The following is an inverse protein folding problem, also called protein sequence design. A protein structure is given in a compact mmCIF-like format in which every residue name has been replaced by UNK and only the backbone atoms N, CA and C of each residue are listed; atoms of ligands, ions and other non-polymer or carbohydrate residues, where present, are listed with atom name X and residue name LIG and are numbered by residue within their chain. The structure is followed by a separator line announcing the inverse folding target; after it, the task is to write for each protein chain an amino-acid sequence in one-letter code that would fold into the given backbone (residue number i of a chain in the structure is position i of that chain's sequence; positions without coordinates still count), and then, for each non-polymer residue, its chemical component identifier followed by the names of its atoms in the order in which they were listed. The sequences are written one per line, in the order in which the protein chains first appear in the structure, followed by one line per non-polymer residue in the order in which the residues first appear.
data_IF_341764210584
#
_entry.id   IF_341764210584
#
_cell.length_a   1.000
_cell.length_b   1.000
_cell.length_c   1.000
_cell.angle_alpha   90.00
_cell.angle_beta   90.00
_cell.angle_gamma   90.00
#
_symmetry.space_group_name_H-M   'P 1'
#
loop_
_entity.id
_entity.type
_entity.pdbx_description
1 polymer ?
#
# COMPACT_ATOMS: atom_id res chain seq x y z
N UNK A 1 39.38 -15.30 -74.42
CA UNK A 1 39.06 -14.29 -73.17
C UNK A 1 38.29 -14.31 -72.32
N UNK A 2 39.28 -14.22 -70.88
CA UNK A 2 38.58 -15.50 -69.72
C UNK A 2 38.24 -13.83 -69.04
N UNK A 3 37.12 -13.85 -68.10
CA UNK A 3 36.09 -12.98 -67.77
C UNK A 3 36.08 -13.16 -66.21
N UNK A 4 37.29 -12.32 -65.68
CA UNK A 4 37.21 -12.77 -63.92
C UNK A 4 36.16 -12.24 -63.23
N UNK A 5 34.97 -13.15 -62.96
CA UNK A 5 34.08 -12.78 -61.93
C UNK A 5 35.19 -11.80 -60.64
N UNK A 6 34.75 -11.25 -60.33
CA UNK A 6 34.90 -10.36 -59.08
C UNK A 6 33.82 -10.24 -58.23
N UNK A 7 34.07 -11.89 -57.18
CA UNK A 7 32.99 -11.79 -56.00
C UNK A 7 33.23 -10.68 -55.30
N UNK A 8 32.49 -9.28 -55.08
CA UNK A 8 32.06 -8.63 -54.48
C UNK A 8 31.66 -9.30 -52.45
N UNK A 9 32.44 -9.62 -51.67
CA UNK A 9 31.78 -10.15 -50.61
C UNK A 9 30.94 -8.57 -49.91
N UNK A 10 30.18 -8.49 -50.38
CA UNK A 10 29.56 -7.38 -49.37
C UNK A 10 29.48 -7.72 -48.12
N UNK A 11 29.75 -7.15 -47.26
CA UNK A 11 30.39 -6.87 -45.44
C UNK A 11 29.10 -6.33 -44.59
N UNK A 12 28.18 -7.32 -45.00
CA UNK A 12 26.93 -7.26 -44.11
C UNK A 12 27.32 -6.79 -43.13
N UNK A 13 27.39 -5.36 -42.92
CA UNK A 13 27.79 -5.19 -40.94
C UNK A 13 25.98 -5.39 -40.50
N UNK A 14 26.21 -5.77 -39.11
CA UNK A 14 25.08 -6.36 -38.71
C UNK A 14 24.95 -5.26 -37.64
N UNK A 15 23.55 -4.92 -38.21
CA UNK A 15 23.08 -3.52 -37.46
C UNK A 15 22.36 -3.77 -36.34
N UNK A 16 23.31 -3.46 -34.98
CA UNK A 16 22.53 -3.88 -33.36
C UNK A 16 21.58 -2.98 -33.00
N UNK A 17 21.08 -1.60 -33.63
CA UNK A 17 20.10 -0.88 -33.57
C UNK A 17 18.82 -0.72 -33.60
N UNK A 18 18.33 -2.21 -34.25
CA UNK A 18 16.78 -2.67 -33.67
C UNK A 18 17.11 -3.54 -32.62
N UNK A 19 17.91 -4.45 -32.35
CA UNK A 19 18.40 -5.16 -31.01
C UNK A 19 17.91 -4.57 -29.54
N UNK A 20 18.82 -3.01 -30.04
CA UNK A 20 18.81 -2.61 -28.73
C UNK A 20 17.53 -2.02 -27.93
N UNK A 21 16.86 -1.19 -29.54
CA UNK A 21 15.31 -0.77 -29.28
C UNK A 21 14.37 -1.72 -28.52
N UNK A 22 14.62 -2.93 -29.10
CA UNK A 22 13.55 -4.22 -28.14
C UNK A 22 14.19 -4.43 -27.22
N UNK A 23 15.47 -4.68 -26.86
CA UNK A 23 16.01 -4.48 -25.22
C UNK A 23 15.46 -3.13 -24.48
N UNK A 24 15.28 -1.78 -25.07
CA UNK A 24 15.27 -0.74 -24.39
C UNK A 24 14.14 -0.97 -24.21
N UNK A 25 12.93 -1.14 -24.82
CA UNK A 25 11.40 -1.14 -24.85
C UNK A 25 11.13 -2.12 -23.75
N UNK A 26 11.71 -3.23 -24.04
CA UNK A 26 11.69 -4.14 -22.72
C UNK A 26 11.68 -4.31 -21.36
N UNK A 27 12.63 -3.24 -21.16
CA UNK A 27 13.22 -2.55 -19.69
C UNK A 27 12.53 -1.72 -19.64
N UNK A 28 12.12 -0.70 -19.81
CA UNK A 28 11.29 0.48 -20.30
C UNK A 28 9.93 -0.21 -19.47
N UNK A 29 9.27 -1.48 -20.20
CA UNK A 29 7.70 -1.70 -19.91
C UNK A 29 8.11 -2.68 -18.58
N UNK A 30 8.82 -3.36 -18.58
CA UNK A 30 9.61 -4.09 -17.32
C UNK A 30 9.24 -2.93 -15.84
N UNK A 31 9.44 -1.62 -16.23
CA UNK A 31 10.28 -0.95 -14.91
C UNK A 31 8.49 -0.18 -14.36
N UNK A 32 7.75 -0.05 -15.44
CA UNK A 32 6.43 0.24 -15.61
C UNK A 32 5.57 -0.12 -15.15
N UNK A 33 5.81 -2.02 -15.55
CA UNK A 33 5.18 -3.01 -15.08
C UNK A 33 5.23 -3.19 -13.52
N UNK A 34 6.29 -2.87 -12.78
CA UNK A 34 6.79 -3.27 -11.18
C UNK A 34 6.48 -1.96 -10.87
N UNK A 35 6.01 -0.66 -11.36
CA UNK A 35 5.18 0.24 -10.37
C UNK A 35 3.84 0.14 -10.32
N UNK A 36 2.93 -0.77 -11.23
CA UNK A 36 1.65 -0.88 -11.17
C UNK A 36 1.79 -1.91 -10.29
N UNK A 37 2.79 -3.20 -9.39
CA UNK A 37 2.57 -3.71 -8.55
C UNK A 37 2.73 -3.49 -7.48
N UNK A 38 2.93 -2.22 -7.09
CA UNK A 38 2.99 -2.20 -6.00
C UNK A 38 1.52 -1.36 -5.35
N UNK A 39 0.15 -1.39 -6.26
CA UNK A 39 -0.62 -0.97 -5.84
C UNK A 39 -1.41 -1.89 -4.54
N UNK A 40 -1.48 -1.63 -3.15
CA UNK A 40 -1.69 -2.26 -1.99
C UNK A 40 -3.60 -2.65 -2.17
N UNK A 41 -3.39 -4.21 -2.70
CA UNK A 41 -4.57 -5.06 -2.95
C UNK A 41 -5.09 -5.64 -1.83
N UNK A 42 -5.00 -4.85 -0.30
CA UNK A 42 -5.35 -5.67 0.84
C UNK A 42 -6.93 -5.07 0.71
N UNK A 43 -7.86 -6.27 1.25
CA UNK A 43 -9.01 -6.29 0.74
C UNK A 43 -9.24 -6.11 2.10
N UNK A 44 -9.93 -4.98 2.35
CA UNK A 44 -10.58 -4.51 4.25
C UNK A 44 -11.80 -4.21 4.03
N UNK A 45 -12.69 -4.76 5.19
CA UNK A 45 -14.04 -4.58 4.47
C UNK A 45 -14.43 -3.40 5.58
N UNK A 46 -14.45 -2.13 5.19
CA UNK A 46 -14.68 -0.62 6.08
C UNK A 46 -15.67 -0.90 7.01
N UNK A 47 -16.27 -0.40 8.12
CA UNK A 47 -17.30 -0.27 8.66
C UNK A 47 -18.12 1.19 7.86
N UNK A 48 -19.46 0.80 8.27
CA UNK A 48 -20.43 1.88 6.93
C UNK A 48 -20.44 2.95 8.12
N UNK A 49 -20.67 3.97 7.53
CA UNK A 49 -20.78 5.07 8.45
C UNK A 49 -21.82 6.27 7.45
N UNK A 50 -22.70 6.54 8.22
CA UNK A 50 -23.87 7.59 7.34
C UNK A 50 -23.25 8.86 7.31
N UNK A 51 -22.47 9.47 8.16
CA UNK A 51 -21.90 10.94 7.98
C UNK A 51 -20.39 10.48 7.33
N UNK A 52 -19.96 9.36 6.44
CA UNK A 52 -18.40 9.36 5.77
C UNK A 52 -18.76 10.11 4.67
N UNK A 53 -18.00 10.88 4.42
CA UNK A 53 -17.63 11.83 3.52
C UNK A 53 -16.86 11.58 2.42
N UNK A 54 -17.13 11.59 1.27
CA UNK A 54 -16.76 11.30 0.01
C UNK A 54 -14.95 11.79 -0.10
N UNK A 55 -14.04 11.05 -0.10
CA UNK A 55 -12.31 11.40 -0.58
C UNK A 55 -12.52 12.24 -1.55
N UNK A 56 -12.83 13.92 -2.04
CA UNK A 56 -12.32 14.30 -2.85
C UNK A 56 -10.93 14.58 -3.36
N UNK A 57 -10.08 14.02 -2.94
CA UNK A 57 -8.76 14.32 -2.56
C UNK A 57 -8.24 12.89 -3.01
N UNK A 58 -8.20 11.97 -3.88
CA UNK A 58 -7.56 10.50 -4.26
C UNK A 58 -6.19 10.88 -4.49
N UNK A 59 -5.50 11.79 -4.98
CA UNK A 59 -4.19 12.38 -5.00
C UNK A 59 -3.07 12.42 -4.29
N UNK A 60 -3.48 12.85 -2.85
CA UNK A 60 -2.86 13.22 -2.13
C UNK A 60 -2.19 11.96 -1.34
N UNK A 61 -0.65 11.37 -1.83
CA UNK A 61 0.51 10.68 -0.80
C UNK A 61 0.03 10.45 0.49
N UNK A 62 -1.16 9.95 0.63
CA UNK A 62 -1.26 9.59 2.09
C UNK A 62 -0.83 8.38 2.70
N UNK A 63 -0.38 7.96 3.90
CA UNK A 63 0.37 6.24 3.98
C UNK A 63 -0.87 5.34 4.84
N UNK A 64 -0.94 4.75 4.18
CA UNK A 64 -2.23 3.76 4.32
C UNK A 64 -1.68 3.27 5.49
N UNK A 65 -2.59 2.88 6.21
CA UNK A 65 -2.13 1.86 7.82
C UNK A 65 -3.63 0.94 7.62
N UNK A 66 -3.52 -0.43 7.10
CA UNK A 66 -4.87 -1.00 7.21
C UNK A 66 -4.53 -2.30 8.69
N UNK A 67 -5.80 -2.32 9.24
CA UNK A 67 -6.42 -3.52 9.93
C UNK A 67 -6.82 -4.31 9.51
N UNK A 68 -6.13 -5.41 9.23
CA UNK A 68 -6.89 -6.41 8.71
C UNK A 68 -6.83 -7.87 9.52
N UNK A 69 -7.59 -8.98 9.51
CA UNK A 69 -7.93 -10.17 10.22
C UNK A 69 -7.17 -11.35 9.57
N UNK A 70 -5.88 -11.95 10.11
CA UNK A 70 -5.65 -12.48 8.96
C UNK A 70 -4.75 -13.57 10.26
N UNK A 71 -5.48 -14.85 9.97
CA UNK A 71 -5.15 -16.48 11.09
C UNK A 71 -3.61 -16.74 10.35
N UNK A 72 -2.75 -16.79 11.35
CA UNK A 72 -1.26 -17.53 10.50
C UNK A 72 -2.09 -19.19 10.59
N UNK A 73 -1.11 -19.73 9.42
CA UNK A 73 -1.78 -20.83 8.90
C UNK A 73 -2.66 -21.56 8.69
N UNK A 74 -4.31 -20.98 8.66
CA UNK A 74 -5.43 -21.51 8.55
C UNK A 74 -6.20 -20.29 8.04
N UNK A 75 -7.09 -20.88 6.86
CA UNK A 75 -7.93 -19.96 5.72
C UNK A 75 -9.31 -19.92 7.17
N UNK A 76 -9.84 -19.95 7.77
CA UNK A 76 -10.79 -19.91 8.97
C UNK A 76 -10.64 -18.97 9.83
N UNK A 77 -11.28 -18.67 10.97
CA UNK A 77 -11.09 -18.25 11.99
C UNK A 77 -12.22 -18.60 12.45
N UNK A 78 -12.27 -19.55 13.46
CA UNK A 78 -13.38 -20.29 14.14
C UNK A 78 -14.31 -19.08 15.42
N UNK A 79 -13.37 -18.19 15.91
CA UNK A 79 -14.06 -17.22 16.37
C UNK A 79 -15.21 -16.03 15.25
N UNK A 80 -14.59 -15.60 13.66
CA UNK A 80 -14.88 -14.60 13.32
C UNK A 80 -16.25 -15.14 12.52
N UNK A 81 -17.42 -15.08 12.88
CA UNK A 81 -18.53 -14.96 12.35
C UNK A 81 -19.27 -14.66 11.19
N UNK A 82 -19.16 -14.50 10.35
CA UNK A 82 -20.15 -13.56 9.04
C UNK A 82 -21.87 -14.57 8.71
N UNK A 83 -22.93 -14.27 9.05
CA UNK A 83 -24.22 -14.54 8.49
C UNK A 83 -24.96 -13.77 7.39
N UNK A 84 -25.27 -14.26 6.25
CA UNK A 84 -25.48 -13.48 5.25
C UNK A 84 -24.67 -12.19 5.33
N UNK A 85 -23.42 -11.96 4.96
CA UNK A 85 -22.59 -10.59 5.20
C UNK A 85 -22.66 -9.74 6.30
N UNK A 86 -23.13 -10.08 7.61
CA UNK A 86 -23.54 -9.15 8.67
C UNK A 86 -22.63 -10.33 9.07
N UNK A 87 -22.15 -8.90 10.68
CA UNK A 87 -20.97 -9.89 11.73
C UNK A 87 -21.94 -10.42 12.61
N UNK A 88 -21.48 -11.97 12.77
CA UNK A 88 -22.30 -12.23 14.10
C UNK A 88 -21.23 -12.38 15.47
N UNK A 89 -19.82 -12.75 15.13
CA UNK A 89 -19.19 -12.82 16.34
C UNK A 89 -18.36 -12.20 15.60
N UNK A 90 -17.68 -11.04 16.43
CA UNK A 90 -16.20 -10.29 16.30
C UNK A 90 -14.80 -11.64 16.81
N UNK A 91 -14.04 -11.58 15.95
CA UNK A 91 -12.78 -12.39 16.70
C UNK A 91 -11.80 -11.69 17.95
N UNK A 92 -12.00 -12.39 18.66
CA UNK A 92 -11.57 -11.42 20.48
C UNK A 92 -9.46 -12.11 20.27
N UNK A 93 -9.26 -12.58 19.29
CA UNK A 93 -7.61 -13.01 19.37
C UNK A 93 -7.21 -11.83 19.06
N UNK A 94 -6.14 -11.29 19.98
CA UNK A 94 -5.48 -10.06 19.17
C UNK A 94 -4.32 -10.55 18.41
N UNK A 95 -3.46 -11.85 18.63
CA UNK A 95 -2.33 -12.24 17.21
C UNK A 95 -3.29 -11.96 15.63
N UNK A 96 -4.44 -12.23 15.97
CA UNK A 96 -5.16 -12.63 14.31
C UNK A 96 -5.50 -11.07 13.82
N UNK A 97 -5.18 -10.05 14.09
CA UNK A 97 -5.07 -8.80 14.37
C UNK A 97 -4.17 -7.94 13.63
N UNK A 98 -3.42 -8.06 12.62
CA UNK A 98 -2.17 -7.89 11.69
C UNK A 98 -2.45 -6.37 11.53
N UNK A 99 -1.57 -5.43 11.56
CA UNK A 99 -1.37 -4.13 11.09
C UNK A 99 -0.30 -4.48 9.84
N UNK A 100 -0.92 -3.73 8.57
CA UNK A 100 -0.51 -3.92 7.82
C UNK A 100 -0.18 -2.54 6.91
N UNK A 101 1.38 -2.26 6.52
CA UNK A 101 1.51 -0.46 5.77
C UNK A 101 2.08 -1.64 4.16
N UNK A 102 2.04 -0.96 3.08
CA UNK A 102 1.86 -1.20 1.63
C UNK A 102 1.99 -2.88 1.67
N UNK A 103 1.26 -3.95 2.21
CA UNK A 103 1.67 -5.50 2.48
C UNK A 103 2.08 -5.77 3.38
N UNK A 104 3.13 -5.01 4.17
CA UNK A 104 4.34 -5.71 5.06
C UNK A 104 3.46 -5.69 6.55
N UNK A 105 3.61 -6.61 7.08
CA UNK A 105 3.24 -7.16 8.74
C UNK A 105 4.00 -6.19 9.48
N UNK A 106 3.16 -5.58 10.76
CA UNK A 106 4.23 -4.88 11.30
C UNK A 106 3.85 -4.55 12.47
N UNK A 107 4.67 -5.08 13.44
CA UNK A 107 4.49 -4.94 14.76
C UNK A 107 4.52 -3.27 15.77
N UNK A 108 3.97 -3.07 16.81
CA UNK A 108 3.27 -1.80 17.60
C UNK A 108 4.42 -0.96 17.33
N UNK A 109 5.82 -1.68 17.59
CA UNK A 109 7.26 -0.71 17.92
C UNK A 109 7.65 -0.82 16.35
N UNK A 110 7.47 -0.88 15.29
CA UNK A 110 7.76 -1.35 13.91
C UNK A 110 7.13 -0.15 13.42
N UNK A 111 5.74 -0.19 13.42
CA UNK A 111 4.63 0.90 13.13
C UNK A 111 5.10 2.44 13.85
N UNK A 112 5.45 2.18 15.02
CA UNK A 112 6.12 3.79 15.52
C UNK A 112 7.21 4.52 14.72
N UNK A 113 8.62 3.48 14.35
CA UNK A 113 9.59 3.83 13.72
C UNK A 113 9.35 4.43 12.28
N UNK A 114 8.59 3.42 11.97
CA UNK A 114 7.88 4.05 10.21
C UNK A 114 7.13 4.82 10.00
N UNK A 115 6.06 5.36 11.03
CA UNK A 115 5.44 6.52 11.34
C UNK A 115 6.54 7.71 11.41
N UNK A 116 7.31 7.46 12.35
CA UNK A 116 8.38 8.73 12.41
C UNK A 116 9.30 9.07 11.37
N UNK A 117 9.53 7.60 10.48
CA UNK A 117 10.41 8.35 9.24
C UNK A 117 9.32 8.68 8.02
N UNK A 118 8.68 8.48 8.25
CA UNK A 118 7.67 9.25 6.79
C UNK A 118 7.00 10.27 7.76
N UNK A 119 6.76 10.90 8.58
CA UNK A 119 6.60 11.78 8.92
C UNK A 119 7.58 12.71 9.23
N UNK A 120 8.66 12.02 9.04
CA UNK A 120 10.48 13.19 8.77
C UNK A 120 10.20 13.71 7.44
N UNK A 121 9.72 12.82 6.28
CA UNK A 121 9.76 13.18 5.10
C UNK A 121 9.20 14.44 4.51
N UNK A 122 7.92 14.86 5.41
CA UNK A 122 6.85 15.61 5.49
C UNK A 122 6.85 16.94 6.17
N UNK A 123 8.02 17.29 6.93
CA UNK A 123 8.20 18.26 7.89
C UNK A 123 8.33 19.16 7.40
N UNK A 124 7.71 20.60 7.70
CA UNK A 124 7.76 22.32 7.18
C UNK A 124 9.38 22.07 7.37
N UNK A 125 9.58 22.11 8.43
CA UNK A 125 10.89 22.65 9.63
C UNK A 125 11.63 21.30 9.69
N UNK A 126 13.09 20.70 8.77
CA UNK A 126 13.68 19.63 8.91
C UNK A 126 14.60 19.35 10.13
N UNK A 127 14.68 20.63 10.51
CA UNK A 127 15.90 21.38 11.90
C UNK A 127 15.01 20.85 13.11
N UNK A 128 13.74 20.97 13.03
CA UNK A 128 13.37 21.04 14.31
C UNK A 128 12.50 19.39 14.64
N UNK A 129 12.89 18.30 15.39
CA UNK A 129 12.15 17.19 15.44
C UNK A 129 11.28 17.39 16.31
N UNK A 130 10.39 18.31 16.75
CA UNK A 130 9.10 18.65 17.53
C UNK A 130 8.09 19.26 16.56
N UNK A 131 8.70 19.52 15.42
CA UNK A 131 7.68 19.84 14.44
C UNK A 131 6.39 18.65 13.88
N UNK A 132 5.04 18.58 13.87
CA UNK A 132 4.62 18.22 13.34
C UNK A 132 4.43 17.71 12.07
N UNK A 133 4.39 16.60 11.76
CA UNK A 133 4.05 16.26 10.48
C UNK A 133 2.86 16.65 9.49
N UNK A 134 2.91 17.05 8.60
CA UNK A 134 1.82 17.58 7.99
C UNK A 134 1.68 15.81 6.76
N UNK A 135 2.55 14.54 7.04
CA UNK A 135 1.48 13.47 6.27
C UNK A 135 0.66 13.23 6.77
N UNK A 136 -0.30 12.96 5.46
CA UNK A 136 -1.53 12.20 6.38
C UNK A 136 -1.81 10.85 6.32
N UNK A 137 -1.99 10.02 7.01
CA UNK A 137 -1.97 9.19 7.24
C UNK A 137 -3.82 8.48 7.52
N UNK A 138 -4.58 7.68 6.25
CA UNK A 138 -4.94 6.93 6.45
C UNK A 138 -5.37 5.84 7.21
N UNK A 139 -6.27 5.13 8.52
CA UNK A 139 -6.13 3.92 9.01
C UNK A 139 -7.35 3.22 7.99
N UNK A 140 -6.97 2.13 7.63
CA UNK A 140 -8.45 1.74 7.26
C UNK A 140 -8.63 0.48 8.03
N UNK A 141 -9.66 0.02 9.04
CA UNK A 141 -9.75 -1.15 9.96
C UNK A 141 -11.28 -1.74 9.16
N UNK A 142 -10.60 -3.10 9.07
CA UNK A 142 -11.92 -4.11 9.56
C UNK A 142 -12.88 -3.44 10.27
N UNK A 143 -14.15 -3.59 9.83
CA UNK A 143 -15.34 -3.26 10.77
C UNK A 143 -15.74 -4.27 11.85
N UNK A 144 -14.90 -5.43 11.84
CA UNK A 144 -14.85 -6.49 12.93
C UNK A 144 -13.57 -6.05 14.28
N UNK A 145 -13.15 -5.41 13.50
CA UNK A 145 -11.62 -4.75 14.38
C UNK A 145 -11.76 -4.03 15.59
N UNK A 146 -11.12 -5.21 16.67
CA UNK A 146 -11.16 -4.74 18.10
C UNK A 146 -10.78 -2.94 18.08
N UNK A 147 -11.72 -2.15 18.84
CA UNK A 147 -11.22 -0.47 19.00
C UNK A 147 -9.66 -0.69 19.23
N UNK A 148 -9.10 -1.10 19.97
CA UNK A 148 -8.04 -1.27 20.79
C UNK A 148 -7.12 -1.05 19.79
N UNK A 149 -6.99 -2.08 18.72
CA UNK A 149 -6.13 -1.73 17.63
C UNK A 149 -6.30 -0.60 16.83
N UNK A 150 -7.02 0.13 16.76
CA UNK A 150 -7.26 1.42 16.01
C UNK A 150 -7.05 2.16 17.44
N UNK A 151 -6.89 2.31 18.64
CA UNK A 151 -6.46 2.88 19.63
C UNK A 151 -4.51 2.90 19.55
N UNK A 152 -4.28 1.69 19.38
CA UNK A 152 -2.63 1.05 19.66
C UNK A 152 -2.07 2.30 18.37
N UNK A 153 -2.40 2.35 17.01
CA UNK A 153 -2.05 3.08 15.42
C UNK A 153 -2.03 4.60 16.11
N UNK A 154 -3.21 4.95 16.48
CA UNK A 154 -3.50 6.93 17.10
C UNK A 154 -2.38 6.80 17.81
N UNK A 155 -1.90 6.07 19.12
CA UNK A 155 -0.96 6.21 20.33
C UNK A 155 0.16 6.44 19.58
N UNK A 156 0.49 5.64 18.02
CA UNK A 156 1.60 5.51 17.70
C UNK A 156 1.81 6.82 16.69
N UNK A 157 1.09 6.89 16.47
CA UNK A 157 0.99 8.16 15.25
C UNK A 157 1.18 9.45 16.39
N UNK A 158 0.92 9.75 17.05
CA UNK A 158 0.92 10.83 18.44
C UNK A 158 2.33 10.76 19.28
N UNK A 159 2.71 9.52 19.15
CA UNK A 159 4.61 9.55 19.50
C UNK A 159 5.41 10.38 18.29
N UNK A 160 4.43 9.74 17.24
CA UNK A 160 5.43 9.98 15.72
C UNK A 160 4.97 11.30 15.72
N UNK A 161 4.32 12.49 16.28
CA UNK A 161 3.84 14.02 15.88
C UNK A 161 3.05 14.12 14.41
N UNK A 162 2.39 12.71 13.92
CA UNK A 162 1.65 13.02 13.04
C UNK A 162 0.22 13.19 13.60
N UNK A 163 -0.01 14.18 12.82
CA UNK A 163 -1.88 14.81 13.49
C UNK A 163 -2.61 14.97 12.51
N UNK A 164 -2.41 14.74 11.33
CA UNK A 164 -3.42 14.52 10.27
C UNK A 164 -3.74 13.11 9.99
N UNK A 165 -4.70 12.63 10.94
CA UNK A 165 -5.26 11.18 10.72
C UNK A 165 -6.50 11.09 10.24
N UNK A 166 -6.95 10.41 8.92
CA UNK A 166 -8.17 9.80 8.87
C UNK A 166 -8.66 8.76 8.59
N UNK A 167 -9.88 8.42 9.17
CA UNK A 167 -10.42 6.99 8.94
C UNK A 167 -11.39 6.55 8.16
N UNK A 168 -10.76 5.25 7.17
CA UNK A 168 -11.66 5.24 6.30
C UNK A 168 -12.97 4.30 6.51
N UNK A 169 -13.93 4.81 6.27
CA UNK A 169 -15.04 3.93 6.75
C UNK A 169 -15.71 4.46 4.92
N UNK A 170 -17.00 3.24 5.06
CA UNK A 170 -17.63 2.93 3.67
C UNK A 170 -19.26 4.06 4.15
N UNK A 171 -19.49 4.51 2.95
CA UNK A 171 -20.91 5.32 2.96
C UNK A 171 -21.59 4.04 2.49
N UNK A 172 -22.66 4.05 3.40
CA UNK A 172 -23.98 3.04 2.98
C UNK A 172 -24.58 3.42 1.53
N UNK A 173 -24.84 2.82 0.85
CA UNK A 173 -26.04 3.14 -0.43
C UNK A 173 -27.29 4.06 -0.07
N UNK A 174 -27.33 4.88 -0.81
CA UNK A 174 -28.66 5.51 -1.06
C UNK A 174 -29.44 4.92 -1.49
N UNK A 175 -30.58 5.22 -0.53
CA UNK A 175 -31.89 4.13 -1.30
C UNK A 175 -32.44 5.20 -1.86
#
# INVERSE_FOLDING_TARGET
MKIKRASMVENVGFNMTPMIDIVFQLIVFLMLATDFANVEIERVYLPKADAAMADDHPDKERLMVNIIHEVPGEKDCPELSYKNGVLVRPCQIDEHWVIKIRGKALTIPELEQRLVLEGNMDRETKDNPKTPSNRPVMIRADGSAPFKRVTQILEAAGKALVWKIEIGAEKPPED
#
